data_IF_197157681874
#
_entry.id   IF_197157681874
#
_cell.length_a   1.000
_cell.length_b   1.000
_cell.length_c   1.000
_cell.angle_alpha   90.00
_cell.angle_beta   90.00
_cell.angle_gamma   90.00
#
_symmetry.space_group_name_H-M   'P 1'
#
loop_
_entity.id
_entity.type
_entity.pdbx_description
1 polymer ?
#
# COMPACT_ATOMS: atom_id res chain seq x y z
N UNK A 1 -5.84 -9.70 18.36
CA UNK A 1 -6.01 -10.83 16.95
C UNK A 1 -5.79 -10.44 15.85
N UNK A 2 -6.50 -8.76 15.50
CA UNK A 2 -6.29 -8.69 14.03
C UNK A 2 -5.55 -8.98 12.99
N UNK A 3 -3.86 -8.35 13.77
CA UNK A 3 -3.00 -9.22 12.81
C UNK A 3 -2.98 -10.59 12.04
N UNK A 4 -3.29 -10.92 13.17
CA UNK A 4 -3.81 -12.91 12.87
C UNK A 4 -4.06 -13.14 11.72
N UNK A 5 -5.34 -12.20 11.39
CA UNK A 5 -6.54 -12.02 10.66
C UNK A 5 -5.73 -11.90 9.31
N UNK A 6 -5.03 -10.86 9.43
CA UNK A 6 -4.34 -10.28 8.09
C UNK A 6 -3.32 -11.64 7.33
N UNK A 7 -3.08 -12.02 8.18
CA UNK A 7 -1.94 -13.39 7.66
C UNK A 7 -3.15 -14.14 6.96
N UNK A 8 -3.86 -14.71 7.66
CA UNK A 8 -4.75 -15.70 7.24
C UNK A 8 -5.12 -15.37 6.02
N UNK A 9 -5.84 -13.91 6.01
CA UNK A 9 -6.36 -13.33 4.32
C UNK A 9 -5.57 -13.47 3.32
N UNK A 10 -3.92 -13.47 4.29
CA UNK A 10 -3.02 -12.98 2.95
C UNK A 10 -3.12 -14.38 2.56
N UNK A 11 -2.46 -15.99 3.35
CA UNK A 11 -2.31 -16.89 3.01
C UNK A 11 -3.35 -17.71 2.50
N UNK A 12 -4.89 -17.33 1.93
CA UNK A 12 -5.57 -17.44 1.53
C UNK A 12 -5.60 -17.24 0.03
N UNK A 13 -5.26 -15.70 -0.30
CA UNK A 13 -5.18 -15.28 -1.94
C UNK A 13 -3.83 -15.96 -1.76
N UNK A 14 -2.78 -16.06 -1.46
CA UNK A 14 -1.53 -17.32 -2.13
C UNK A 14 -1.99 -18.60 -2.39
N UNK A 15 -3.39 -18.80 -1.51
CA UNK A 15 -3.02 -20.35 -1.76
C UNK A 15 -4.10 -20.39 -2.80
N UNK A 16 -5.29 -19.74 -3.07
CA UNK A 16 -6.04 -19.45 -4.09
C UNK A 16 -4.93 -19.49 -6.04
N UNK A 17 -3.73 -18.31 -5.69
CA UNK A 17 -2.85 -18.24 -6.79
C UNK A 17 -1.91 -19.67 -7.07
N UNK A 18 -1.65 -20.32 -5.80
CA UNK A 18 -0.86 -21.46 -6.01
C UNK A 18 -1.16 -23.01 -5.84
N UNK A 19 -2.43 -23.38 -5.66
CA UNK A 19 -3.14 -24.51 -4.85
C UNK A 19 -2.40 -26.02 -4.41
N UNK A 20 -1.18 -25.63 -5.44
CA UNK A 20 -0.69 -27.05 -5.12
C UNK A 20 0.70 -27.13 -4.16
N UNK A 21 1.01 -25.66 -3.61
CA UNK A 21 2.33 -25.41 -3.51
C UNK A 21 2.02 -25.83 -1.70
N UNK A 22 2.85 -26.46 -1.11
CA UNK A 22 2.99 -26.53 0.43
C UNK A 22 2.95 -25.27 1.14
N UNK A 23 2.08 -25.93 2.32
CA UNK A 23 1.34 -25.41 2.79
C UNK A 23 2.33 -24.17 3.73
N UNK A 24 3.31 -24.76 3.95
CA UNK A 24 4.27 -24.28 4.88
C UNK A 24 4.85 -23.26 4.58
N UNK A 25 5.56 -23.56 3.11
CA UNK A 25 5.90 -22.48 2.03
C UNK A 25 4.67 -21.16 1.85
N UNK A 26 3.31 -21.61 1.75
CA UNK A 26 2.77 -20.60 1.72
C UNK A 26 2.35 -19.85 2.78
N UNK A 27 2.22 -20.01 4.02
CA UNK A 27 2.38 -19.20 5.39
C UNK A 27 3.62 -18.58 5.76
N UNK A 28 4.94 -18.83 5.37
CA UNK A 28 6.28 -18.74 5.68
C UNK A 28 5.94 -17.69 4.64
N UNK A 29 5.45 -17.40 3.33
CA UNK A 29 5.81 -16.17 2.16
C UNK A 29 4.54 -14.85 3.53
N UNK A 30 3.03 -15.62 3.33
CA UNK A 30 2.14 -15.02 4.06
C UNK A 30 2.82 -13.81 5.73
N UNK A 31 3.56 -14.65 6.23
CA UNK A 31 4.05 -13.90 7.39
C UNK A 31 5.23 -13.17 7.34
N UNK A 32 6.12 -13.69 6.19
CA UNK A 32 6.76 -12.56 6.10
C UNK A 32 6.62 -10.75 5.10
N UNK A 33 5.77 -11.25 4.35
CA UNK A 33 5.06 -10.04 3.72
C UNK A 33 4.45 -9.09 4.37
N UNK A 34 3.50 -9.86 5.25
CA UNK A 34 2.46 -8.91 6.29
C UNK A 34 3.59 -8.14 7.21
N UNK A 35 4.88 -8.61 7.81
CA UNK A 35 5.15 -8.44 8.93
C UNK A 35 6.07 -7.31 8.32
N UNK A 36 7.78 -7.84 7.36
CA UNK A 36 8.91 -7.44 7.31
C UNK A 36 8.77 -6.16 7.17
N UNK A 37 7.81 -5.27 6.17
CA UNK A 37 7.66 -4.05 5.86
C UNK A 37 7.27 -3.03 7.26
N UNK A 38 7.10 -4.02 8.36
CA UNK A 38 6.50 -2.76 9.59
C UNK A 38 7.88 -3.55 10.53
N UNK A 39 9.08 -3.87 10.17
CA UNK A 39 10.13 -4.03 11.01
C UNK A 39 11.70 -3.05 10.67
N UNK A 40 11.83 -2.46 11.87
CA UNK A 40 12.97 -1.76 12.14
C UNK A 40 14.15 -2.78 11.09
N UNK A 41 15.12 -1.79 10.84
CA UNK A 41 16.34 -2.47 10.25
C UNK A 41 17.10 -3.46 11.41
N UNK A 42 17.45 -3.11 12.71
CA UNK A 42 17.78 -4.22 13.66
C UNK A 42 16.98 -5.44 13.40
N UNK A 43 15.47 -5.60 13.81
CA UNK A 43 14.59 -6.59 13.94
C UNK A 43 14.27 -7.70 12.91
N UNK A 44 14.91 -7.04 11.82
CA UNK A 44 14.80 -8.33 10.50
C UNK A 44 15.20 -9.12 10.74
N UNK A 45 16.81 -9.13 11.25
CA UNK A 45 17.87 -10.44 11.49
C UNK A 45 16.86 -10.87 12.54
N UNK A 46 16.32 -10.90 13.55
CA UNK A 46 15.93 -11.32 14.51
C UNK A 46 14.49 -12.15 14.64
N UNK A 47 13.59 -11.50 12.99
CA UNK A 47 12.49 -12.23 12.68
C UNK A 47 13.35 -12.80 12.00
N UNK A 48 13.74 -13.01 10.86
CA UNK A 48 14.46 -14.08 9.82
C UNK A 48 14.88 -15.28 10.91
N UNK A 49 15.55 -15.02 11.67
CA UNK A 49 16.19 -16.54 12.72
C UNK A 49 14.58 -17.04 13.30
N UNK A 50 13.57 -16.31 13.89
CA UNK A 50 12.74 -16.84 14.43
C UNK A 50 12.17 -17.32 13.11
N UNK A 51 12.10 -17.49 11.76
CA UNK A 51 10.91 -18.06 10.75
C UNK A 51 11.94 -19.05 10.69
N UNK A 52 13.45 -19.06 10.36
CA UNK A 52 14.15 -20.38 10.09
C UNK A 52 13.90 -21.69 11.44
N UNK A 53 13.97 -20.96 12.68
CA UNK A 53 13.65 -22.14 13.43
C UNK A 53 12.02 -22.42 13.43
N UNK A 54 11.16 -21.75 12.93
CA UNK A 54 10.09 -22.18 13.10
C UNK A 54 9.65 -23.21 11.85
N UNK A 55 10.00 -23.12 10.59
CA UNK A 55 10.22 -23.54 8.92
C UNK A 55 11.35 -24.06 8.39
N UNK A 56 12.00 -24.77 9.45
CA UNK A 56 13.44 -25.91 8.82
C UNK A 56 13.00 -26.30 7.59
N UNK A 57 14.28 -25.84 6.70
CA UNK A 57 14.14 -26.59 5.11
C UNK A 57 13.13 -25.84 4.26
N UNK A 58 12.59 -24.90 4.67
CA UNK A 58 11.91 -24.35 3.74
C UNK A 58 12.58 -23.33 3.18
N UNK A 59 12.48 -23.17 1.80
CA UNK A 59 13.21 -22.18 1.01
C UNK A 59 12.06 -21.21 0.22
N UNK A 60 11.92 -19.77 0.56
CA UNK A 60 10.88 -19.18 -0.77
C UNK A 60 11.41 -18.83 -1.72
N UNK A 61 10.61 -19.23 -2.58
CA UNK A 61 10.72 -18.75 -4.17
C UNK A 61 10.96 -17.28 -4.32
N UNK A 62 11.61 -16.94 -5.14
CA UNK A 62 11.87 -15.85 -5.27
C UNK A 62 10.75 -15.34 -6.33
N UNK A 63 9.95 -13.53 -5.61
CA UNK A 63 8.78 -13.33 -6.02
C UNK A 63 8.83 -12.86 -7.77
N UNK A 64 8.19 -13.04 -8.64
CA UNK A 64 8.19 -13.00 -10.34
C UNK A 64 8.06 -11.29 -10.33
N UNK A 65 8.94 -10.65 -10.01
CA UNK A 65 8.33 -8.92 -10.67
C UNK A 65 8.94 -8.18 -11.56
N UNK A 66 9.08 -8.80 -12.84
CA UNK A 66 9.94 -8.90 -13.90
C UNK A 66 8.81 -7.73 -14.22
N UNK A 67 8.13 -7.83 -14.85
CA UNK A 67 7.15 -6.94 -15.41
C UNK A 67 7.21 -5.93 -14.94
N UNK A 68 6.72 -5.87 -13.53
CA UNK A 68 6.19 -4.81 -12.40
C UNK A 68 7.64 -3.82 -12.33
N UNK A 69 8.60 -4.14 -11.80
CA UNK A 69 10.39 -4.12 -12.39
C UNK A 69 10.50 -3.11 -13.74
N UNK A 70 10.35 -3.20 -14.68
CA UNK A 70 10.18 -2.99 -16.02
C UNK A 70 9.58 -1.57 -16.06
N UNK A 71 8.78 -1.70 -15.24
CA UNK A 71 7.11 -0.54 -15.77
C UNK A 71 7.68 0.59 -14.66
N UNK A 72 8.02 0.06 -13.45
CA UNK A 72 8.89 1.12 -12.28
C UNK A 72 10.39 1.71 -12.48
N UNK A 73 10.78 1.12 -13.69
CA UNK A 73 12.22 2.14 -13.84
C UNK A 73 11.87 2.49 -15.29
N UNK A 74 10.87 2.26 -15.62
CA UNK A 74 10.71 3.29 -17.00
C UNK A 74 9.95 4.42 -16.44
N UNK A 75 9.11 4.23 -15.51
CA UNK A 75 8.44 5.56 -14.61
C UNK A 75 9.43 6.34 -14.20
N UNK A 76 10.33 5.61 -13.59
CA UNK A 76 11.61 6.24 -12.79
C UNK A 76 12.52 7.47 -14.29
N UNK A 77 12.42 6.42 -15.07
CA UNK A 77 13.39 7.41 -15.84
C UNK A 77 12.61 8.59 -16.47
N UNK A 78 11.12 8.10 -17.23
CA UNK A 78 10.30 9.57 -17.22
C UNK A 78 10.34 10.46 -15.86
N UNK A 79 10.30 10.27 -15.03
CA UNK A 79 10.31 11.32 -13.79
C UNK A 79 11.55 11.42 -13.18
N UNK A 80 12.71 11.14 -14.15
CA UNK A 80 14.44 11.74 -13.90
C UNK A 80 14.50 11.19 -12.48
N UNK A 81 14.20 10.21 -12.19
CA UNK A 81 14.31 9.64 -10.42
C UNK A 81 15.49 8.40 -10.91
N UNK A 82 16.77 8.45 -9.99
CA UNK A 82 17.73 7.19 -9.83
C UNK A 82 16.75 5.81 -9.19
N UNK A 83 16.48 4.98 -9.82
CA UNK A 83 15.96 3.84 -8.56
C UNK A 83 17.03 3.09 -7.73
N UNK A 84 16.84 3.41 -6.61
CA UNK A 84 18.23 2.52 -5.80
C UNK A 84 17.28 1.40 -5.35
N UNK A 85 18.50 0.25 -5.17
CA UNK A 85 17.63 -1.14 -4.67
C UNK A 85 16.71 -0.71 -3.56
N UNK A 86 17.14 -0.17 -2.37
CA UNK A 86 15.75 0.33 -1.38
C UNK A 86 14.82 0.42 -1.97
N UNK A 87 14.75 1.72 -3.12
CA UNK A 87 13.22 2.65 -3.40
C UNK A 87 12.54 1.21 -3.81
N UNK A 88 13.69 0.24 -4.64
CA UNK A 88 12.80 -0.18 -5.39
C UNK A 88 12.09 -1.63 -4.60
N UNK A 89 12.82 -2.00 -3.68
CA UNK A 89 12.25 -3.05 -2.18
C UNK A 89 11.24 -2.13 -1.79
N UNK A 90 11.64 -0.89 -1.33
CA UNK A 90 10.32 -0.52 -0.64
C UNK A 90 8.97 -0.50 -1.59
N UNK A 91 9.05 -0.13 -3.03
CA UNK A 91 7.89 0.09 -3.79
C UNK A 91 7.06 -1.73 -3.51
N UNK A 92 7.76 -2.34 -4.07
CA UNK A 92 7.32 -3.18 -4.30
C UNK A 92 6.43 -3.97 -2.58
N UNK A 93 7.11 -4.03 -1.77
CA UNK A 93 6.58 -3.84 -0.56
C UNK A 93 5.12 -2.94 -0.01
N UNK A 94 5.19 -1.98 -0.65
CA UNK A 94 4.12 -1.17 -0.48
C UNK A 94 3.39 -1.64 -1.63
N UNK A 95 3.59 -2.40 -2.55
CA UNK A 95 2.22 -3.20 -3.56
C UNK A 95 1.84 -4.03 -2.73
N UNK A 96 2.15 -4.82 -2.38
CA UNK A 96 2.03 -6.02 -1.23
C UNK A 96 1.40 -5.58 -0.17
N UNK A 97 1.58 -4.71 0.24
CA UNK A 97 0.76 -4.52 1.79
C UNK A 97 -0.56 -3.81 1.25
N UNK A 98 -0.25 -2.90 -0.19
CA UNK A 98 -2.30 -2.74 -0.78
C UNK A 98 -2.58 -3.73 -1.27
N UNK A 99 -2.29 -4.97 -1.44
CA UNK A 99 -3.31 -5.62 -1.85
C UNK A 99 -3.32 -6.70 -0.48
N UNK A 100 -3.13 -6.67 0.69
CA UNK A 100 -3.58 -7.01 1.90
C UNK A 100 -4.71 -6.14 2.50
N UNK A 101 -4.19 -5.00 2.50
CA UNK A 101 -4.91 -3.49 3.44
C UNK A 101 -5.85 -2.35 2.59
N UNK A 102 -6.53 -2.54 3.01
CA UNK A 102 -7.34 -1.22 2.87
C UNK A 102 -6.61 0.35 2.93
N UNK A 103 -5.91 0.14 4.35
CA UNK A 103 -5.76 1.24 4.84
C UNK A 103 -4.08 0.85 5.38
N UNK A 104 -3.11 1.97 5.44
CA UNK A 104 -1.79 1.68 5.45
C UNK A 104 -0.82 3.08 6.16
N UNK A 105 -0.10 3.12 6.56
CA UNK A 105 0.56 4.21 6.76
C UNK A 105 2.30 4.55 6.04
N UNK A 106 2.85 5.22 5.60
CA UNK A 106 3.90 5.31 5.08
C UNK A 106 4.55 5.95 5.75
N UNK A 107 5.21 5.55 6.60
CA UNK A 107 6.19 6.09 7.51
C UNK A 107 7.74 6.30 7.15
N UNK A 108 8.15 7.34 7.32
CA UNK A 108 9.78 8.08 7.23
C UNK A 108 9.83 9.25 7.43
N UNK A 109 11.18 9.48 6.75
CA UNK A 109 11.93 11.00 7.21
C UNK A 109 11.54 11.82 6.05
N UNK A 110 11.43 13.22 6.41
CA UNK A 110 11.09 13.71 5.54
C UNK A 110 12.03 14.13 4.08
N UNK A 111 11.96 14.32 3.48
CA UNK A 111 12.77 13.84 1.87
C UNK A 111 13.14 12.37 1.94
N UNK A 112 12.06 11.45 2.12
CA UNK A 112 12.47 9.78 2.07
C UNK A 112 11.87 9.18 0.75
N UNK A 113 11.46 9.86 -0.17
CA UNK A 113 10.83 9.94 -1.55
C UNK A 113 9.47 8.98 -1.14
N UNK A 114 8.90 9.31 -0.10
CA UNK A 114 7.65 8.93 0.07
C UNK A 114 6.55 9.08 -0.96
N UNK A 115 6.88 10.27 -1.26
CA UNK A 115 5.72 10.98 -2.61
C UNK A 115 6.16 10.44 -4.09
N UNK A 116 7.33 10.17 -3.94
CA UNK A 116 8.10 9.58 -5.11
C UNK A 116 7.44 8.07 -5.50
N UNK A 117 7.18 7.16 -4.47
CA UNK A 117 7.68 5.79 -4.15
C UNK A 117 6.12 5.52 -4.82
N UNK A 118 4.96 6.36 -4.22
CA UNK A 118 3.29 5.70 -4.64
C UNK A 118 3.06 6.55 -5.82
N UNK A 119 3.63 7.26 -6.23
CA UNK A 119 3.50 7.89 -7.39
C UNK A 119 3.89 7.18 -8.74
N UNK A 120 5.45 6.49 -8.56
CA UNK A 120 6.21 5.77 -9.27
C UNK A 120 5.25 4.59 -9.48
N UNK A 121 4.80 4.12 -8.32
CA UNK A 121 3.94 2.86 -8.22
C UNK A 121 2.85 2.84 -9.04
N UNK A 122 1.98 4.09 -8.33
CA UNK A 122 0.91 4.61 -9.57
C UNK A 122 1.25 4.42 -11.09
N UNK A 123 2.40 4.97 -11.68
CA UNK A 123 2.53 5.17 -12.96
C UNK A 123 2.92 3.53 -13.86
N UNK A 124 3.51 2.70 -12.67
CA UNK A 124 4.01 1.73 -13.14
C UNK A 124 2.35 0.71 -13.24
N UNK A 125 1.17 0.66 -12.10
CA UNK A 125 0.46 -0.05 -12.78
C UNK A 125 -0.47 0.38 -13.40
N UNK A 126 -0.53 1.54 -14.32
CA UNK A 126 -0.87 2.36 -14.96
C UNK A 126 -0.28 1.73 -16.55
N UNK A 127 0.98 1.75 -16.79
CA UNK A 127 1.70 0.86 -17.86
C UNK A 127 1.50 -0.47 -18.12
N UNK A 128 1.39 -1.00 -16.87
CA UNK A 128 0.44 -2.39 -16.83
C UNK A 128 -0.32 -2.91 -17.58
N UNK A 129 -1.69 -1.99 -16.63
CA UNK A 129 -2.31 -2.20 -17.41
C UNK A 129 -3.04 -1.59 -18.61
N UNK A 130 -2.00 -0.82 -19.29
CA UNK A 130 -2.30 -0.48 -20.95
C UNK A 130 -1.90 -1.43 -21.43
N UNK A 131 -0.79 -2.37 -20.81
CA UNK A 131 -0.26 -3.63 -21.60
C UNK A 131 -1.31 -4.80 -21.77
N UNK A 132 -2.34 -4.73 -20.84
CA UNK A 132 -3.11 -5.98 -20.24
C UNK A 132 -2.08 -7.07 -19.43
N UNK A 133 -1.04 -6.56 -18.47
CA UNK A 133 -0.21 -7.34 -18.34
C UNK A 133 -0.59 -7.36 -16.63
N UNK A 134 -0.80 -8.59 -15.87
CA UNK A 134 -0.85 -8.89 -14.54
C UNK A 134 -2.57 -8.32 -14.22
N UNK A 135 -3.00 -8.34 -15.28
CA UNK A 135 -4.83 -7.94 -14.77
C UNK A 135 -4.98 -6.95 -13.99
N UNK A 136 -3.93 -5.95 -13.99
CA UNK A 136 -3.67 -4.84 -13.23
C UNK A 136 -4.45 -3.73 -13.65
N UNK A 137 -4.98 -2.41 -12.85
CA UNK A 137 -5.72 -1.72 -12.61
C UNK A 137 -5.18 -0.11 -12.40
N UNK A 138 -5.46 0.71 -13.60
CA UNK A 138 -5.23 2.26 -13.04
C UNK A 138 -5.51 2.98 -12.18
N UNK A 139 -4.16 3.57 -11.28
CA UNK A 139 -4.84 4.29 -10.37
C UNK A 139 -5.23 5.69 -10.24
N UNK A 140 -5.90 6.48 -9.68
CA UNK A 140 -6.22 7.33 -9.31
C UNK A 140 -6.49 7.54 -7.55
N UNK A 141 -5.40 9.05 -7.68
CA UNK A 141 -4.14 9.44 -6.67
C UNK A 141 -5.39 10.46 -6.02
N UNK A 142 -5.91 10.78 -4.65
CA UNK A 142 -6.11 12.02 -4.60
C UNK A 142 -5.58 12.38 -3.18
N UNK A 143 -4.64 13.51 -3.12
CA UNK A 143 -4.20 13.59 -2.01
C UNK A 143 -4.97 14.90 -1.13
N UNK A 144 -5.24 15.08 -0.03
CA UNK A 144 -5.51 15.51 1.26
C UNK A 144 -4.31 16.02 2.05
N UNK A 145 -4.64 17.75 2.71
CA UNK A 145 -3.32 17.95 3.89
C UNK A 145 -4.34 18.04 4.86
N UNK A 146 -4.91 17.32 5.94
CA UNK A 146 -5.75 17.34 6.50
C UNK A 146 -5.62 18.22 7.82
N UNK A 147 -4.02 19.04 8.03
CA UNK A 147 -3.72 20.18 8.51
C UNK A 147 -3.70 21.25 8.31
N UNK A 148 -4.03 21.75 6.89
CA UNK A 148 -4.33 22.70 5.76
C UNK A 148 -5.67 23.27 6.04
N UNK A 149 -6.28 22.78 7.20
CA UNK A 149 -8.18 22.55 7.24
C UNK A 149 -8.27 22.47 8.40
N UNK A 150 -9.60 23.31 8.33
CA UNK A 150 -10.16 22.87 10.24
C UNK A 150 -10.87 21.64 9.98
N UNK A 151 -11.01 21.03 11.26
CA UNK A 151 -11.52 19.82 11.46
C UNK A 151 -12.97 19.99 11.17
N UNK A 152 -13.59 20.61 11.35
CA UNK A 152 -14.98 20.85 10.75
C UNK A 152 -15.23 20.87 9.29
N UNK A 153 -14.34 21.53 8.41
CA UNK A 153 -14.05 21.23 7.11
C UNK A 153 -13.60 20.08 6.35
N UNK A 154 -12.86 19.28 7.03
CA UNK A 154 -12.34 18.11 6.44
C UNK A 154 -13.73 17.14 6.78
N UNK A 155 -13.90 16.96 7.87
CA UNK A 155 -15.10 15.81 8.29
C UNK A 155 -16.55 16.35 8.12
N UNK A 156 -16.94 17.66 7.99
CA UNK A 156 -18.08 18.14 8.06
C UNK A 156 -18.66 18.94 9.42
N UNK A 157 -19.36 19.61 9.67
CA UNK A 157 -19.63 20.27 10.92
C UNK A 157 -21.23 20.64 11.05
N UNK A 158 -21.75 20.55 11.99
CA UNK A 158 -23.37 21.18 12.01
C UNK A 158 -23.30 22.66 12.33
N UNK A 159 -24.21 23.52 11.63
CA UNK A 159 -24.25 25.22 11.70
C UNK A 159 -25.18 25.30 12.69
N UNK A 160 -24.37 26.20 14.09
CA UNK A 160 -25.40 25.94 14.84
C UNK A 160 -26.76 27.06 14.42
N UNK A 161 -26.26 27.75 13.48
CA UNK A 161 -27.38 29.24 13.23
C UNK A 161 -28.37 28.66 12.09
N UNK A 162 -27.71 28.14 11.21
CA UNK A 162 -29.01 27.57 9.93
C UNK A 162 -29.93 26.50 10.44
N UNK A 163 -29.16 25.30 11.67
CA UNK A 163 -29.15 24.23 11.97
C UNK A 163 -28.95 22.39 10.87
N UNK A 164 -28.15 23.28 9.80
CA UNK A 164 -28.08 22.30 8.77
C UNK A 164 -26.77 21.77 8.84
N UNK A 165 -26.25 20.29 8.41
CA UNK A 165 -25.22 20.16 8.41
C UNK A 165 -24.28 20.07 7.21
N UNK A 166 -22.89 20.74 7.41
CA UNK A 166 -22.20 20.94 5.90
C UNK A 166 -21.35 20.27 5.95
N UNK A 167 -21.24 19.34 4.69
CA UNK A 167 -19.97 18.52 4.48
C UNK A 167 -19.06 19.20 4.44
N UNK A 168 -17.89 18.07 4.78
CA UNK A 168 -16.79 18.31 4.98
C UNK A 168 -15.53 17.91 3.42
N UNK A 169 -14.26 18.51 3.07
CA UNK A 169 -13.88 17.57 1.90
C UNK A 169 -14.11 16.38 1.60
N UNK A 170 -13.38 15.52 2.92
CA UNK A 170 -13.24 14.08 3.03
C UNK A 170 -14.61 13.25 2.53
N UNK A 171 -15.72 14.07 3.03
CA UNK A 171 -17.01 13.71 2.60
C UNK A 171 -17.38 13.72 1.67
N UNK A 172 -17.09 15.21 0.54
CA UNK A 172 -17.32 15.10 -1.22
C UNK A 172 -16.52 14.25 -1.81
N UNK A 173 -14.82 13.92 -1.42
CA UNK A 173 -13.97 13.31 -2.01
C UNK A 173 -14.52 11.88 -1.94
N UNK A 174 -15.03 10.84 -0.94
CA UNK A 174 -15.47 9.90 -0.42
C UNK A 174 -16.71 9.56 -1.62
N UNK A 175 -17.88 10.62 -1.52
CA UNK A 175 -18.93 10.36 -2.47
C UNK A 175 -18.52 10.29 -3.52
N UNK A 176 -17.67 11.12 -4.17
CA UNK A 176 -16.92 11.23 -5.87
C UNK A 176 -16.40 9.74 -5.98
N UNK A 177 -15.39 9.46 -4.98
CA UNK A 177 -14.81 8.16 -5.25
C UNK A 177 -15.93 6.45 -5.58
N UNK A 178 -17.17 6.64 -4.44
CA UNK A 178 -18.00 5.80 -4.28
C UNK A 178 -18.84 5.71 -5.80
N UNK A 179 -19.29 6.97 -6.02
CA UNK A 179 -19.83 6.99 -7.67
C UNK A 179 -19.02 7.02 -9.04
N UNK A 180 -18.07 6.76 -8.73
CA UNK A 180 -16.92 6.18 -9.75
C UNK A 180 -17.02 4.79 -10.00
N UNK A 181 -17.61 4.30 -11.11
CA UNK A 181 -18.06 2.76 -11.27
C UNK A 181 -16.73 2.60 -12.92
N UNK A 182 -15.94 3.06 -12.68
CA UNK A 182 -14.27 3.07 -13.68
C UNK A 182 -13.88 1.56 -12.70
N UNK A 183 -13.35 0.89 -13.14
CA UNK A 183 -12.61 -0.61 -12.91
C UNK A 183 -10.78 0.37 -12.90
N UNK A 184 -10.96 1.45 -12.03
CA UNK A 184 -9.98 2.19 -11.78
C UNK A 184 -9.76 1.91 -10.15
N UNK A 185 -8.43 1.69 -9.47
CA UNK A 185 -8.12 2.03 -7.81
C UNK A 185 -7.38 3.38 -7.46
N UNK A 186 -8.68 2.97 -6.68
CA UNK A 186 -9.03 4.87 -6.31
C UNK A 186 -7.84 5.21 -4.89
N UNK A 187 -6.99 5.52 -4.39
CA UNK A 187 -5.99 6.10 -3.54
C UNK A 187 -5.95 7.15 -2.94
N UNK A 188 -6.81 7.52 -1.83
CA UNK A 188 -7.44 8.63 -1.07
C UNK A 188 -5.92 8.95 -0.05
N UNK A 189 -5.02 9.65 0.01
CA UNK A 189 -3.99 9.95 0.69
C UNK A 189 -3.77 10.84 1.83
N UNK A 190 -2.97 10.94 3.10
CA UNK A 190 -3.42 12.12 3.68
C UNK A 190 -2.17 12.67 4.00
N UNK A 191 -1.86 13.37 3.32
CA UNK A 191 -0.36 14.32 3.18
C UNK A 191 -0.03 14.96 3.82
N UNK A 192 0.34 14.76 5.70
CA UNK A 192 0.23 15.76 6.69
C UNK A 192 0.61 15.06 7.95
N UNK A 193 1.27 15.97 8.80
CA UNK A 193 1.48 15.32 10.24
C UNK A 193 0.63 14.58 11.16
N UNK A 194 0.78 13.28 11.35
CA UNK A 194 -0.32 11.90 11.70
C UNK A 194 -0.56 12.89 13.38
N UNK A 195 -1.87 13.11 13.79
CA UNK A 195 -2.07 13.81 14.81
C UNK A 195 -3.91 12.94 15.45
N UNK A 196 -4.02 12.51 16.45
CA UNK A 196 -5.04 12.27 17.25
C UNK A 196 -6.07 12.52 16.92
N UNK A 197 -6.06 14.15 16.75
CA UNK A 197 -7.54 14.25 16.64
C UNK A 197 -8.33 14.18 14.94
N UNK A 198 -7.73 14.02 14.04
CA UNK A 198 -7.47 13.56 12.87
C UNK A 198 -8.05 12.48 11.95
N UNK A 199 -6.73 11.84 12.71
CA UNK A 199 -7.01 10.48 12.67
C UNK A 199 -7.93 9.05 13.17
#
# INVERSE_FOLDING_TARGET
MRALISVLRAAGAVKLKYPDQDESILMLISLKDVNLPKFLAPDIPLFNNILSDLFPGVELPEPDYDHMRASLLSECEKANLQPTPVFMEKTFQLYEMILVRHGLMLVGYSYGAKTSMYRMLAGALKDLNGKGLLEENKVKIVVINPKSIYMGQLYGQFDPVSHEWQDGILARVMRNICKDESQTQKWTLFDGPVDTLWI
#
